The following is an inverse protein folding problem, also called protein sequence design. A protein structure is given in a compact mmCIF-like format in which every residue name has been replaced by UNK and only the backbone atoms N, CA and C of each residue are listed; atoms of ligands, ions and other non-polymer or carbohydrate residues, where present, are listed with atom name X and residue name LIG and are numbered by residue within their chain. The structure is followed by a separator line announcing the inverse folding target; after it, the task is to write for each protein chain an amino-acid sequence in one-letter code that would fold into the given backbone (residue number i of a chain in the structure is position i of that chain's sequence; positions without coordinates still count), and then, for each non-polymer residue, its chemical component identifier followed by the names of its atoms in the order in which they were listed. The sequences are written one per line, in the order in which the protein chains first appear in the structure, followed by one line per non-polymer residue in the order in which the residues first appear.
data_IF_755652532490
#
_entry.id   IF_755652532490
#
_cell.length_a   1.000
_cell.length_b   1.000
_cell.length_c   1.000
_cell.angle_alpha   90.00
_cell.angle_beta   90.00
_cell.angle_gamma   90.00
#
_symmetry.space_group_name_H-M   'P 1'
#
loop_
_entity.id
_entity.type
_entity.pdbx_description
1 polymer ?
#
# COMPACT_ATOMS: atom_id res chain seq x y z
N UNK A 1 18.49 -6.21 -10.71
CA UNK A 1 17.30 -6.62 -10.53
C UNK A 1 16.76 -7.15 -8.60
N UNK A 2 16.06 -6.51 -8.16
CA UNK A 2 15.66 -7.13 -6.65
C UNK A 2 14.69 -7.95 -6.61
N UNK A 3 14.54 -8.44 -5.79
CA UNK A 3 13.50 -9.57 -5.56
C UNK A 3 12.93 -8.82 -4.04
N UNK A 4 11.79 -8.29 -4.37
CA UNK A 4 11.01 -7.26 -3.59
C UNK A 4 9.44 -8.57 -2.92
N UNK A 5 9.03 -8.17 -1.60
CA UNK A 5 8.39 -8.87 -1.01
C UNK A 5 7.25 -7.75 -0.80
N UNK A 6 5.74 -8.07 -1.17
CA UNK A 6 4.75 -6.84 -0.73
C UNK A 6 3.67 -7.45 -0.20
N UNK A 7 3.12 -7.24 0.91
CA UNK A 7 2.50 -7.52 1.56
C UNK A 7 1.20 -6.68 1.84
N UNK A 8 -0.12 -6.96 1.69
CA UNK A 8 -1.55 -6.25 1.14
C UNK A 8 -2.50 -6.59 1.14
N UNK A 9 -3.70 -6.11 1.11
CA UNK A 9 -4.87 -6.62 0.44
C UNK A 9 -5.10 -6.32 -1.24
N UNK A 10 -5.23 -7.16 -1.52
CA UNK A 10 -5.70 -7.02 -2.98
C UNK A 10 -7.08 -7.18 -3.29
N UNK A 11 -7.78 -5.85 -4.24
CA UNK A 11 -8.83 -6.21 -4.14
C UNK A 11 -9.26 -6.50 -5.30
N UNK A 12 -11.05 -7.12 -5.51
CA UNK A 12 -11.81 -7.13 -6.69
C UNK A 12 -12.32 -5.57 -6.77
N UNK A 13 -12.05 -4.67 -7.85
CA UNK A 13 -12.66 -3.55 -8.15
C UNK A 13 -13.53 -3.90 -9.20
N UNK A 14 -14.81 -3.39 -8.97
CA UNK A 14 -15.96 -2.94 -9.84
C UNK A 14 -16.34 -1.42 -9.89
N UNK A 15 -16.02 -1.52 -11.60
CA UNK A 15 -16.31 -0.15 -11.72
C UNK A 15 -17.74 0.23 -12.55
N UNK A 16 -18.60 1.41 -12.43
CA UNK A 16 -19.42 1.36 -13.73
C UNK A 16 -19.11 1.91 -14.79
N UNK A 17 -19.35 1.21 -15.92
CA UNK A 17 -19.59 1.65 -17.33
C UNK A 17 -20.08 2.72 -17.81
N UNK A 18 -20.89 3.45 -16.92
CA UNK A 18 -21.61 5.32 -17.72
C UNK A 18 -21.25 5.89 -16.23
N UNK A 19 -21.99 6.85 -16.25
CA UNK A 19 -21.54 7.58 -15.37
C UNK A 19 -22.29 8.22 -14.16
N UNK A 20 -23.62 6.97 -14.43
CA UNK A 20 -24.76 6.69 -13.36
C UNK A 20 -24.05 6.70 -11.68
N UNK A 21 -24.59 6.98 -10.57
CA UNK A 21 -24.62 6.54 -8.90
C UNK A 21 -24.52 5.05 -9.24
N UNK A 22 -23.75 4.72 -8.03
CA UNK A 22 -23.24 3.52 -7.90
C UNK A 22 -24.59 2.74 -7.68
N UNK A 23 -25.71 2.81 -7.00
CA UNK A 23 -26.98 2.28 -6.88
C UNK A 23 -28.08 2.36 -8.15
N UNK A 24 -27.78 3.28 -9.32
CA UNK A 24 -28.64 2.87 -10.61
C UNK A 24 -27.45 2.26 -11.28
N UNK A 25 -26.38 2.02 -11.46
CA UNK A 25 -25.81 1.10 -12.30
C UNK A 25 -25.92 -0.17 -12.42
N UNK A 26 -26.39 -0.72 -13.53
CA UNK A 26 -26.44 -1.56 -13.60
C UNK A 26 -24.89 -2.52 -14.61
N UNK A 27 -24.20 -2.13 -15.10
CA UNK A 27 -22.84 -2.73 -15.83
C UNK A 27 -22.12 -2.19 -15.02
N UNK A 28 -20.71 -3.21 -14.60
CA UNK A 28 -19.67 -2.90 -14.62
C UNK A 28 -18.52 -4.28 -14.80
N UNK A 29 -17.53 -3.04 -15.28
CA UNK A 29 -15.99 -3.42 -15.41
C UNK A 29 -15.33 -3.68 -14.26
N UNK A 30 -15.43 -5.56 -14.25
CA UNK A 30 -13.76 -5.69 -13.04
C UNK A 30 -12.34 -5.67 -13.68
N UNK A 31 -11.76 -4.84 -12.36
CA UNK A 31 -10.49 -4.56 -12.63
C UNK A 31 -9.74 -5.20 -11.31
N UNK A 32 -8.42 -5.03 -10.88
CA UNK A 32 -7.86 -4.89 -9.71
C UNK A 32 -8.09 -3.66 -9.03
N UNK A 33 -7.86 -3.99 -7.68
CA UNK A 33 -7.59 -2.31 -6.95
C UNK A 33 -6.50 -2.84 -5.69
N UNK A 34 -5.74 -2.17 -4.75
CA UNK A 34 -4.91 -2.05 -4.00
C UNK A 34 -3.68 -1.28 -4.36
N UNK A 35 -3.34 -0.83 -3.32
CA UNK A 35 -2.12 0.01 -3.03
C UNK A 35 -0.81 -1.10 -3.24
N UNK A 36 -1.01 -1.82 -2.26
CA UNK A 36 0.48 -2.59 -2.46
C UNK A 36 0.33 -3.10 -4.31
N UNK A 37 -0.76 -3.44 -4.62
CA UNK A 37 -0.89 -4.63 -6.00
C UNK A 37 -0.38 -3.30 -7.07
N UNK A 38 -0.60 -2.50 -7.14
CA UNK A 38 -0.43 -0.95 -7.92
C UNK A 38 1.15 -1.08 -7.96
N UNK A 39 1.85 -1.15 -6.64
CA UNK A 39 3.55 -1.06 -6.47
C UNK A 39 3.90 -2.21 -7.14
N UNK A 40 3.28 -3.50 -7.08
CA UNK A 40 3.95 -4.69 -7.82
C UNK A 40 4.01 -4.60 -9.06
N UNK A 41 2.65 -3.98 -9.34
CA UNK A 41 2.54 -4.26 -10.95
C UNK A 41 3.40 -3.24 -11.67
N UNK A 42 3.98 -1.65 -10.56
CA UNK A 42 4.98 -0.91 -11.38
C UNK A 42 6.02 -1.79 -11.21
N UNK A 43 6.66 -2.33 -10.45
CA UNK A 43 8.24 -2.91 -9.97
C UNK A 43 8.57 -4.05 -11.07
N UNK A 44 7.18 -4.78 -11.22
CA UNK A 44 7.49 -5.64 -12.15
C UNK A 44 7.67 -5.50 -14.07
N UNK A 45 6.94 -4.17 -14.25
CA UNK A 45 7.09 -3.23 -15.62
C UNK A 45 8.88 -2.39 -15.66
N UNK A 46 9.13 -2.34 -14.14
CA UNK A 46 10.26 -1.76 -13.92
C UNK A 46 11.70 -2.84 -14.15
N UNK A 47 11.24 -4.23 -14.61
CA UNK A 47 12.15 -5.32 -14.05
C UNK A 47 12.77 -6.05 -13.03
N UNK A 48 11.78 -5.61 -12.04
CA UNK A 48 12.26 -6.10 -10.52
C UNK A 48 11.32 -7.51 -10.48
N UNK A 49 11.90 -8.55 -9.59
CA UNK A 49 10.91 -9.23 -9.23
C UNK A 49 10.06 -9.38 -7.97
N UNK A 50 8.63 -8.83 -8.19
CA UNK A 50 7.74 -8.75 -7.40
C UNK A 50 7.23 -10.29 -6.81
N UNK A 51 6.92 -10.50 -5.38
CA UNK A 51 5.89 -11.76 -4.72
C UNK A 51 5.36 -10.88 -3.67
N UNK A 52 3.88 -11.86 -4.30
CA UNK A 52 2.83 -10.95 -3.36
C UNK A 52 2.59 -11.95 -2.20
N UNK A 53 2.48 -11.20 -0.73
CA UNK A 53 2.08 -12.25 0.25
C UNK A 53 0.70 -11.69 0.65
N UNK A 54 -0.46 -12.64 0.47
CA UNK A 54 -1.87 -12.01 1.27
C UNK A 54 -2.67 -13.60 1.32
N UNK A 55 -3.72 -12.91 1.83
CA UNK A 55 -4.73 -14.13 2.23
C UNK A 55 -6.33 -14.07 1.50
N UNK A 56 -7.06 -14.79 0.30
CA UNK A 56 -7.85 -14.06 -0.21
C UNK A 56 -8.74 -15.06 0.36
N UNK A 57 -10.19 -14.85 -0.14
CA UNK A 57 -11.03 -15.57 0.03
C UNK A 57 -10.98 -17.04 -1.24
N UNK A 58 -11.54 -18.31 -0.40
CA UNK A 58 -11.86 -19.62 -1.83
C UNK A 58 -13.21 -19.09 -2.67
N UNK A 59 -12.93 -18.32 -3.48
CA UNK A 59 -14.44 -17.63 -3.95
C UNK A 59 -14.05 -16.97 -5.36
N UNK A 60 -14.57 -17.06 -6.19
CA UNK A 60 -14.01 -16.56 -7.84
C UNK A 60 -13.67 -14.98 -7.88
N UNK A 61 -13.84 -14.35 -6.40
CA UNK A 61 -12.67 -13.35 -6.68
C UNK A 61 -11.60 -13.40 -6.29
N UNK A 62 -11.28 -14.13 -5.17
CA UNK A 62 -10.13 -14.28 -4.95
C UNK A 62 -8.91 -15.02 -5.59
N UNK A 63 -9.80 -16.41 -7.00
CA UNK A 63 -9.13 -16.54 -8.01
C UNK A 63 -8.86 -15.79 -9.08
N UNK A 64 -9.97 -14.98 -9.37
CA UNK A 64 -9.92 -13.81 -10.49
C UNK A 64 -8.59 -12.66 -10.00
N UNK A 65 -8.38 -12.57 -8.61
CA UNK A 65 -6.80 -11.91 -8.57
C UNK A 65 -6.04 -12.48 -8.80
N UNK A 66 -5.78 -13.83 -8.14
CA UNK A 66 -4.64 -14.35 -7.82
C UNK A 66 -4.06 -14.57 -9.64
N UNK A 67 -5.11 -14.94 -10.35
CA UNK A 67 -5.18 -15.08 -11.96
C UNK A 67 -4.23 -13.47 -12.68
N UNK A 68 -5.04 -13.11 -12.32
CA UNK A 68 -4.38 -11.22 -12.60
C UNK A 68 -3.19 -10.64 -12.28
N UNK A 69 -2.85 -10.80 -10.79
CA UNK A 69 -1.57 -10.64 -10.67
C UNK A 69 -0.51 -11.59 -11.28
N UNK A 70 -0.57 -13.07 -11.39
CA UNK A 70 0.17 -13.75 -12.24
C UNK A 70 0.19 -13.34 -13.58
N UNK A 71 -0.63 -12.96 -13.97
CA UNK A 71 -0.83 -12.63 -15.55
C UNK A 71 -0.36 -10.74 -15.53
N UNK A 72 0.28 -10.24 -14.91
CA UNK A 72 1.13 -9.12 -14.49
C UNK A 72 2.45 -9.54 -14.11
N UNK A 73 2.63 -10.71 -14.07
CA UNK A 73 4.27 -11.27 -13.84
C UNK A 73 4.53 -11.31 -12.32
N UNK A 74 3.74 -10.87 -11.26
CA UNK A 74 3.99 -10.93 -10.30
C UNK A 74 4.00 -12.55 -9.72
N UNK A 75 4.91 -12.61 -9.02
CA UNK A 75 4.81 -13.99 -8.26
C UNK A 75 3.75 -14.37 -6.95
N UNK A 76 3.10 -15.45 -7.17
CA UNK A 76 1.81 -15.39 -6.52
C UNK A 76 2.12 -16.92 -5.69
N UNK A 77 3.40 -17.09 -5.24
CA UNK A 77 3.70 -18.41 -4.41
C UNK A 77 2.97 -18.45 -3.07
N UNK A 78 3.15 -16.89 -2.52
CA UNK A 78 2.39 -16.29 -1.25
C UNK A 78 1.26 -16.08 -1.11
N UNK A 79 0.31 -16.19 -2.11
CA UNK A 79 -0.71 -16.19 -2.19
C UNK A 79 -1.64 -17.11 -1.83
N UNK A 80 -2.44 -17.10 -0.47
CA UNK A 80 -2.62 -18.62 -0.01
C UNK A 80 -4.38 -18.00 0.02
N UNK A 81 -5.28 -18.92 0.24
CA UNK A 81 -6.64 -19.26 0.02
C UNK A 81 -7.15 -19.06 1.52
N UNK A 82 -8.73 -18.87 1.79
CA UNK A 82 -9.16 -19.02 3.26
C UNK A 82 -10.88 -19.15 2.53
N UNK A 83 -11.40 -20.21 3.20
CA UNK A 83 -12.66 -20.58 2.65
C UNK A 83 -13.49 -20.32 3.89
N UNK A 84 -13.23 -19.65 4.76
CA UNK A 84 -13.85 -19.14 5.77
C UNK A 84 -14.35 -17.91 6.23
N UNK A 85 -13.76 -17.00 5.12
CA UNK A 85 -13.69 -15.79 4.54
C UNK A 85 -13.52 -15.06 3.60
N UNK A 86 -14.59 -13.88 2.87
CA UNK A 86 -14.34 -13.62 1.56
C UNK A 86 -13.77 -12.70 1.01
N UNK A 87 -13.15 -12.61 -0.07
CA UNK A 87 -12.58 -11.31 -0.68
C UNK A 87 -12.91 -10.73 -1.01
N UNK A 88 -12.02 -9.35 0.03
CA UNK A 88 -12.05 -7.84 -0.06
C UNK A 88 -12.30 -7.62 -1.52
N UNK A 89 -13.31 -6.90 -1.57
CA UNK A 89 -13.71 -5.83 -3.15
C UNK A 89 -14.40 -4.45 -2.98
N UNK A 90 -14.03 -3.67 -3.74
CA UNK A 90 -14.66 -2.20 -3.94
C UNK A 90 -14.93 -1.60 -4.99
N UNK A 91 -16.00 -0.63 -5.20
CA UNK A 91 -17.22 -0.70 -6.00
C UNK A 91 -16.62 0.84 -6.59
N UNK A 92 -16.18 1.50 -7.18
CA UNK A 92 -16.32 2.51 -7.78
C UNK A 92 -17.09 3.02 -9.24
N UNK A 93 -17.74 4.37 -9.11
CA UNK A 93 -18.63 4.99 -10.36
C UNK A 93 -17.43 5.65 -11.06
N UNK A 94 -17.65 5.87 -12.46
CA UNK A 94 -17.22 7.00 -13.14
C UNK A 94 -17.54 8.18 -13.11
N UNK A 95 -16.62 9.31 -12.94
CA UNK A 95 -17.15 10.81 -12.90
C UNK A 95 -16.49 11.66 -14.01
N UNK A 96 -17.35 12.45 -14.55
CA UNK A 96 -16.35 13.59 -15.59
C UNK A 96 -15.42 14.22 -14.87
N UNK A 97 -16.27 14.83 -13.68
CA UNK A 97 -15.25 15.27 -12.61
C UNK A 97 -15.45 15.51 -11.99
N UNK A 98 -14.44 15.89 -10.72
CA UNK A 98 -14.74 15.64 -9.47
C UNK A 98 -13.95 14.38 -8.57
N UNK A 99 -14.18 13.95 -7.19
CA UNK A 99 -13.95 12.63 -6.95
C UNK A 99 -15.40 11.54 -6.97
N UNK A 100 -14.57 10.27 -7.89
CA UNK A 100 -15.83 9.23 -7.80
C UNK A 100 -16.07 8.67 -6.25
N UNK A 101 -17.15 8.07 -5.96
CA UNK A 101 -17.59 7.46 -4.95
C UNK A 101 -17.10 6.03 -5.17
N UNK A 102 -16.76 6.18 -3.93
CA UNK A 102 -15.55 4.29 -3.37
C UNK A 102 -16.95 3.92 -2.45
N UNK A 103 -17.23 2.68 -2.40
CA UNK A 103 -17.46 1.86 -1.55
C UNK A 103 -16.82 0.37 -1.12
N UNK A 104 -16.57 0.41 0.19
CA UNK A 104 -15.43 -1.10 0.28
C UNK A 104 -16.74 -1.81 0.73
N UNK A 105 -16.42 -3.11 0.47
CA UNK A 105 -17.19 -4.72 1.01
C UNK A 105 -15.59 -5.55 1.33
N UNK A 106 -14.78 -4.88 2.56
CA UNK A 106 -13.70 -5.76 3.22
C UNK A 106 -13.29 -5.69 4.49
N UNK A 107 -14.60 -5.07 5.34
CA UNK A 107 -14.80 -5.56 6.64
C UNK A 107 -14.60 -6.58 6.69
N UNK A 108 -14.45 -7.98 7.25
CA UNK A 108 -14.37 -9.43 7.80
C UNK A 108 -13.75 -10.14 6.59
N UNK A 109 -13.03 -9.38 5.55
CA UNK A 109 -12.48 -10.38 4.09
C UNK A 109 -11.53 -11.86 4.83
N UNK A 110 -10.82 -12.07 3.80
CA UNK A 110 -9.84 -13.52 4.31
C UNK A 110 -8.65 -12.79 4.81
N UNK A 111 -8.40 -11.47 4.07
CA UNK A 111 -6.80 -10.76 4.41
C UNK A 111 -7.37 -10.33 6.28
N UNK A 112 -8.14 -9.50 5.66
CA UNK A 112 -8.52 -9.57 7.70
C UNK A 112 -8.43 -10.18 8.62
N UNK A 113 -8.92 -11.00 8.43
CA UNK A 113 -8.40 -12.76 9.38
C UNK A 113 -7.42 -13.65 9.05
N UNK A 114 -6.02 -12.85 8.63
CA UNK A 114 -4.99 -13.71 8.33
C UNK A 114 -4.38 -14.17 9.48
N UNK A 115 -3.89 -15.74 9.31
CA UNK A 115 -3.66 -15.98 10.47
C UNK A 115 -1.92 -15.52 10.66
N UNK A 116 -1.89 -15.06 11.89
CA UNK A 116 -0.55 -14.19 11.73
C UNK A 116 0.78 -15.35 11.75
N UNK A 117 0.72 -16.68 12.39
CA UNK A 117 1.78 -17.62 11.93
C UNK A 117 2.00 -17.95 10.68
N UNK A 118 1.27 -17.28 9.81
CA UNK A 118 2.10 -17.32 8.37
C UNK A 118 3.18 -16.98 8.27
N UNK A 119 3.35 -15.73 8.82
CA UNK A 119 4.80 -15.10 8.48
C UNK A 119 5.98 -16.27 8.77
N UNK A 120 5.68 -17.07 9.95
CA UNK A 120 6.65 -18.01 10.18
C UNK A 120 6.86 -19.01 9.12
N UNK A 121 6.36 -18.99 8.05
CA UNK A 121 6.39 -20.18 6.93
C UNK A 121 7.49 -19.68 5.83
N UNK A 122 7.39 -18.28 5.76
CA UNK A 122 8.11 -17.71 4.82
C UNK A 122 9.40 -17.42 4.83
N UNK A 123 10.55 -18.22 3.95
CA UNK A 123 11.88 -17.80 4.38
C UNK A 123 12.06 -16.29 3.29
N UNK A 124 12.24 -15.27 4.14
CA UNK A 124 12.74 -13.93 4.00
C UNK A 124 14.27 -13.70 3.80
N UNK A 125 14.89 -14.50 3.49
CA UNK A 125 16.46 -14.69 3.23
C UNK A 125 16.15 -14.79 1.58
N UNK A 126 15.04 -14.78 0.92
CA UNK A 126 14.43 -15.24 -0.56
C UNK A 126 14.66 -13.66 -1.39
N UNK A 127 14.28 -12.43 -0.40
CA UNK A 127 14.11 -11.42 -0.55
C UNK A 127 15.04 -10.23 -0.56
N UNK A 128 14.93 -9.15 -1.07
CA UNK A 128 16.28 -8.25 -1.42
C UNK A 128 15.47 -7.17 -0.15
N UNK A 129 13.89 -6.80 -0.13
CA UNK A 129 13.03 -5.60 0.61
C UNK A 129 11.93 -6.48 0.67
N UNK A 130 11.52 -5.62 1.48
CA UNK A 130 9.71 -5.34 2.05
C UNK A 130 9.54 -4.31 1.76
N UNK A 131 8.25 -3.82 0.73
CA UNK A 131 7.46 -2.75 0.62
C UNK A 131 6.15 -3.42 1.36
N UNK A 132 5.77 -1.79 2.38
CA UNK A 132 4.31 -2.25 2.84
C UNK A 132 3.82 -0.92 3.28
N UNK A 133 2.39 -0.94 3.20
CA UNK A 133 1.22 0.55 3.82
C UNK A 133 0.92 0.50 4.33
N UNK A 134 0.26 1.68 5.17
CA UNK A 134 -0.43 1.75 6.62
C UNK A 134 -1.76 1.04 6.66
N UNK A 135 -2.25 0.60 5.12
CA UNK A 135 -3.53 0.28 5.21
C UNK A 135 -3.86 -1.43 5.60
N UNK A 136 -2.38 -2.16 5.54
CA UNK A 136 -2.36 -3.60 6.53
C UNK A 136 -2.99 -3.27 8.28
N UNK A 137 -2.29 -2.51 8.68
CA UNK A 137 -2.02 -1.81 10.24
C UNK A 137 -3.51 -1.06 10.33
N UNK A 138 -4.09 -0.71 9.54
CA UNK A 138 -5.56 -0.29 9.98
C UNK A 138 -6.86 -1.06 9.85
N UNK A 139 -6.79 -2.24 9.13
CA UNK A 139 -7.78 -3.06 8.44
C UNK A 139 -8.51 -4.15 9.66
N UNK A 140 -7.40 -4.42 10.45
CA UNK A 140 -7.82 -5.51 12.04
C UNK A 140 -7.01 -5.33 13.20
N UNK A 141 -6.90 -5.83 14.24
CA UNK A 141 -6.22 -6.55 15.02
C UNK A 141 -4.90 -7.55 14.37
N UNK A 142 -5.98 -8.80 13.84
CA UNK A 142 -4.76 -9.44 13.12
C UNK A 142 -3.48 -8.85 12.25
N UNK A 143 -4.12 -8.23 11.37
CA UNK A 143 -3.19 -7.59 10.01
C UNK A 143 -2.49 -6.20 10.78
N UNK A 144 -2.54 -5.92 11.58
CA UNK A 144 -1.70 -5.03 12.07
C UNK A 144 -0.55 -5.96 13.20
N UNK A 145 -1.32 -6.86 13.85
CA UNK A 145 0.07 -7.72 14.44
C UNK A 145 0.42 -8.19 13.17
N UNK A 146 0.19 -8.85 12.49
CA UNK A 146 1.27 -9.35 11.62
C UNK A 146 1.77 -8.73 10.85
N UNK A 147 1.32 -7.42 9.92
CA UNK A 147 2.05 -6.40 9.38
C UNK A 147 3.49 -5.86 10.69
N UNK A 148 3.38 -6.17 11.60
CA UNK A 148 4.43 -5.53 13.10
C UNK A 148 5.30 -6.92 12.97
N UNK A 149 4.93 -8.45 13.13
CA UNK A 149 5.37 -9.04 12.92
C UNK A 149 6.73 -8.99 12.01
N UNK A 150 5.53 -9.21 11.00
CA UNK A 150 6.78 -9.64 9.82
C UNK A 150 7.57 -8.71 9.25
N UNK A 151 7.32 -7.17 9.44
CA UNK A 151 8.43 -5.90 9.68
C UNK A 151 9.66 -6.23 10.59
N UNK A 152 9.30 -6.44 11.91
CA UNK A 152 10.75 -7.12 12.93
C UNK A 152 11.14 -7.93 11.88
N UNK A 153 11.10 -8.91 11.66
CA UNK A 153 11.52 -10.29 10.99
C UNK A 153 12.06 -9.97 10.12
N UNK A 154 11.59 -9.22 9.11
CA UNK A 154 12.27 -8.83 8.02
C UNK A 154 13.69 -7.49 8.34
N UNK A 155 13.46 -7.19 9.46
CA UNK A 155 14.63 -6.37 9.71
C UNK A 155 15.94 -7.35 10.08
N UNK A 156 15.12 -8.20 10.69
CA UNK A 156 16.40 -9.30 11.18
C UNK A 156 16.90 -10.26 10.43
N UNK A 157 16.00 -10.38 9.31
CA UNK A 157 16.72 -10.98 7.96
C UNK A 157 17.37 -10.30 7.40
N UNK A 158 17.64 -8.74 7.55
CA UNK A 158 18.92 -7.70 7.29
C UNK A 158 17.67 -7.39 5.61
N UNK A 159 16.76 -7.38 5.50
CA UNK A 159 15.77 -7.07 4.21
C UNK A 159 15.66 -5.48 4.60
N UNK A 160 16.14 -4.33 3.04
CA UNK A 160 15.49 -3.44 2.74
C UNK A 160 14.08 -2.99 3.25
N UNK A 161 13.65 -2.21 4.00
CA UNK A 161 11.96 -1.85 4.40
C UNK A 161 11.74 -0.89 4.33
N UNK A 162 10.60 -0.39 2.97
CA UNK A 162 10.08 0.71 2.40
C UNK A 162 8.47 0.60 2.96
N UNK A 163 8.29 2.04 3.63
CA UNK A 163 6.93 1.96 4.39
C UNK A 163 6.26 3.41 3.72
N UNK A 164 5.40 3.07 3.19
CA UNK A 164 4.50 4.82 2.83
C UNK A 164 3.24 3.97 3.83
N UNK A 165 3.04 5.31 4.55
CA UNK A 165 2.03 5.14 5.77
C UNK A 165 0.41 5.44 5.13
N UNK A 166 0.54 5.84 3.44
CA UNK A 166 -0.93 5.55 2.65
C UNK A 166 -2.24 5.98 3.71
N UNK A 167 -2.34 6.99 4.59
CA UNK A 167 -3.26 7.16 5.81
C UNK A 167 -4.61 6.85 4.97
N UNK A 168 -5.71 6.15 5.58
CA UNK A 168 -7.25 5.97 5.33
C UNK A 168 -7.67 6.21 7.05
N UNK A 169 -7.66 7.52 7.55
CA UNK A 169 -7.93 7.69 9.15
C UNK A 169 -9.71 6.74 9.12
N UNK A 170 -10.86 6.67 8.15
CA UNK A 170 -11.99 6.02 8.37
C UNK A 170 -12.08 4.42 8.90
N UNK A 171 -10.84 4.10 8.57
CA UNK A 171 -10.27 2.45 8.67
C UNK A 171 -9.61 2.36 10.12
N UNK A 172 -9.25 3.10 11.10
CA UNK A 172 -8.64 3.38 12.07
C UNK A 172 -9.92 3.66 13.36
N UNK A 173 -9.64 2.58 14.53
CA UNK A 173 -10.56 3.03 15.72
C UNK A 173 -10.87 4.86 16.15
N UNK A 174 -9.25 5.01 16.11
CA UNK A 174 -9.39 7.08 16.19
C UNK A 174 -8.09 7.16 15.74
N UNK A 175 -7.63 8.60 16.08
CA UNK A 175 -6.43 9.03 15.45
C UNK A 175 -5.47 8.50 16.24
N UNK A 176 -5.13 8.46 17.46
CA UNK A 176 -4.19 8.28 18.37
C UNK A 176 -3.82 6.87 18.19
N UNK A 177 -4.69 5.89 18.10
CA UNK A 177 -3.95 4.95 17.62
C UNK A 177 -3.38 4.46 16.05
N UNK A 178 -3.47 5.31 15.23
CA UNK A 178 -3.42 5.82 13.76
C UNK A 178 -2.16 5.82 13.63
N UNK A 179 -1.72 7.50 14.60
CA UNK A 179 -0.21 8.10 14.71
C UNK A 179 0.52 7.19 15.54
N UNK A 180 0.35 6.39 16.60
CA UNK A 180 0.97 6.21 17.31
C UNK A 180 1.68 4.45 16.51
N UNK A 181 0.55 3.27 16.04
CA UNK A 181 1.15 2.54 15.01
C UNK A 181 1.82 2.82 14.33
N UNK A 182 1.59 3.85 13.23
CA UNK A 182 2.50 4.35 11.51
C UNK A 182 3.75 4.86 12.46
N UNK A 183 3.72 5.62 13.68
CA UNK A 183 5.20 5.63 14.37
C UNK A 183 6.19 4.60 14.06
N UNK A 184 5.62 4.26 15.10
CA UNK A 184 5.77 2.60 15.83
C UNK A 184 6.43 1.73 14.56
N UNK A 185 5.56 1.75 13.37
CA UNK A 185 6.28 1.01 12.66
C UNK A 185 7.26 1.95 11.25
N UNK A 186 7.25 3.04 11.66
CA UNK A 186 8.42 3.77 10.92
C UNK A 186 9.64 3.43 11.60
N UNK A 187 9.60 3.21 12.98
CA UNK A 187 10.70 3.18 13.26
C UNK A 187 11.68 1.84 13.12
N UNK A 188 11.03 0.82 12.22
CA UNK A 188 11.39 0.08 11.69
C UNK A 188 11.92 -0.07 10.06
N UNK A 189 11.91 1.19 9.67
CA UNK A 189 11.81 1.23 7.84
C UNK A 189 12.91 1.71 7.69
N UNK A 190 14.19 1.74 6.28
CA UNK A 190 15.15 2.57 6.29
C UNK A 190 14.47 3.62 5.12
N UNK A 191 13.26 3.23 4.47
CA UNK A 191 12.58 4.35 3.91
C UNK A 191 11.46 4.56 4.00
N UNK A 192 10.68 6.03 4.13
CA UNK A 192 9.54 6.19 4.65
C UNK A 192 8.77 7.45 3.69
N UNK A 193 8.09 6.79 3.19
CA UNK A 193 7.12 7.39 1.91
C UNK A 193 5.71 8.24 2.23
N UNK A 194 6.20 9.39 3.38
CA UNK A 194 4.67 10.23 3.91
C UNK A 194 4.59 11.45 2.75
N UNK A 195 3.11 11.51 2.44
CA UNK A 195 2.68 13.07 1.97
C UNK A 195 3.28 13.80 3.03
N UNK A 196 3.32 15.40 3.10
CA UNK A 196 3.28 16.33 3.62
C UNK A 196 1.74 16.63 4.24
N UNK A 197 1.11 16.24 4.24
CA UNK A 197 -0.53 16.13 4.99
C UNK A 197 0.11 15.17 6.02
N UNK A 198 0.19 13.95 5.58
CA UNK A 198 0.34 12.99 6.45
C UNK A 198 1.21 13.45 7.23
N UNK A 199 2.15 14.15 7.05
CA UNK A 199 3.17 14.36 8.13
C UNK A 199 3.04 15.41 9.21
N UNK A 200 1.28 16.20 8.51
CA UNK A 200 0.71 16.86 9.38
C UNK A 200 -0.32 16.40 10.87
N UNK A 201 -0.53 15.41 10.05
CA UNK A 201 -1.22 14.24 11.10
C UNK A 201 -0.50 13.97 12.24
N UNK A 202 0.68 12.88 11.22
CA UNK A 202 1.52 12.00 12.64
C UNK A 202 2.70 12.64 13.14
N UNK A 203 2.75 13.73 13.02
CA UNK A 203 3.91 14.68 13.87
C UNK A 203 3.70 16.25 13.79
N UNK A 204 2.47 17.22 13.53
CA UNK A 204 2.14 18.11 13.72
C UNK A 204 2.79 18.98 12.79
N UNK A 205 3.82 18.72 11.64
CA UNK A 205 4.13 19.80 11.01
C UNK A 205 3.65 19.06 9.17
N UNK A 206 3.51 19.84 8.08
CA UNK A 206 3.47 19.72 6.53
C UNK A 206 5.03 20.54 6.26
N UNK A 207 5.88 20.89 7.01
CA UNK A 207 7.23 21.20 6.37
C UNK A 207 7.96 20.08 6.26
N UNK A 208 8.72 19.60 4.95
CA UNK A 208 9.32 18.47 4.56
C UNK A 208 10.54 18.62 5.23
N UNK A 209 11.05 19.48 5.76
CA UNK A 209 12.29 19.57 6.45
C UNK A 209 12.01 18.94 7.99
N UNK A 210 11.16 19.01 8.14
CA UNK A 210 10.87 19.04 9.74
C UNK A 210 10.05 17.75 9.75
N UNK A 211 9.57 17.38 8.85
CA UNK A 211 9.30 16.30 8.59
C UNK A 211 10.45 15.03 8.61
N UNK A 212 11.39 15.29 7.73
CA UNK A 212 12.43 14.80 7.36
C UNK A 212 13.30 14.46 9.25
N UNK A 213 14.08 15.56 9.50
CA UNK A 213 14.07 15.58 10.63
C UNK A 213 13.69 15.04 11.60
N UNK A 214 12.73 14.73 12.23
CA UNK A 214 11.93 13.97 12.94
C UNK A 214 11.99 12.42 12.78
N UNK A 215 11.74 11.78 11.17
CA UNK A 215 11.68 10.59 11.19
C UNK A 215 12.91 10.18 11.18
N UNK A 216 14.19 10.67 10.77
CA UNK A 216 15.54 10.24 10.87
C UNK A 216 16.33 9.78 12.70
N UNK A 217 15.06 11.16 12.90
CA UNK A 217 15.28 10.91 14.95
C UNK A 217 14.54 9.54 15.23
N UNK A 218 14.09 9.34 14.67
CA UNK A 218 13.20 7.77 14.99
C UNK A 218 13.86 6.20 14.11
N UNK A 219 14.73 6.43 13.34
CA UNK A 219 15.78 5.85 12.66
C UNK A 219 15.55 5.39 11.20
N UNK A 220 14.51 6.16 10.42
CA UNK A 220 14.59 5.74 8.89
C UNK A 220 15.86 6.68 8.28
N UNK A 221 16.55 6.04 7.74
CA UNK A 221 17.26 6.09 7.07
C UNK A 221 17.57 7.14 5.60
N UNK A 222 16.82 7.24 4.81
CA UNK A 222 15.80 8.13 3.86
C UNK A 222 14.71 8.32 3.78
N UNK A 223 14.38 9.61 3.58
CA UNK A 223 12.80 10.10 3.57
C UNK A 223 12.60 10.29 1.98
N UNK A 224 11.20 9.92 1.72
CA UNK A 224 10.99 10.62 0.35
C UNK A 224 9.19 11.26 0.43
N UNK A 225 8.93 12.52 0.73
CA UNK A 225 8.43 13.31 1.06
C UNK A 225 7.02 14.31 0.23
N UNK A 226 6.19 13.50 -0.22
CA UNK A 226 5.29 13.45 -1.28
C UNK A 226 4.59 15.26 -1.26
N UNK A 227 4.91 15.65 -2.14
CA UNK A 227 4.49 17.73 -2.00
C UNK A 227 3.09 17.31 -3.00
N UNK A 228 2.50 16.33 -3.48
CA UNK A 228 1.61 16.49 -4.50
C UNK A 228 1.96 17.31 -6.08
N UNK A 229 1.56 17.87 -6.56
CA UNK A 229 1.65 18.94 -7.91
C UNK A 229 3.22 19.02 -8.27
N UNK A 230 3.98 19.80 -6.27
CA UNK A 230 4.87 19.90 -6.14
C UNK A 230 6.20 19.53 -6.41
N UNK A 231 5.94 17.86 -6.68
CA UNK A 231 6.97 17.04 -6.53
C UNK A 231 7.00 16.19 -5.59
N UNK A 232 8.71 16.06 -5.04
CA UNK A 232 8.87 15.21 -4.06
C UNK A 232 10.11 15.67 -3.18
N UNK A 233 10.46 15.98 -1.76
CA UNK A 233 11.37 15.77 -1.00
C UNK A 233 12.25 14.96 -0.15
N UNK A 234 13.43 14.45 -0.75
CA UNK A 234 14.19 13.56 -0.38
C UNK A 234 14.82 14.02 0.31
N UNK A 235 15.85 13.47 1.51
CA UNK A 235 16.28 13.31 2.67
C UNK A 235 16.97 12.02 3.11
N UNK A 236 18.55 12.43 2.95
CA UNK A 236 19.01 10.73 3.84
C UNK A 236 20.05 11.55 4.77
N UNK A 237 21.19 11.03 5.29
CA UNK A 237 22.00 11.19 6.33
C UNK A 237 23.25 12.13 5.40
N UNK A 238 23.13 12.01 3.68
CA UNK A 238 24.05 12.46 3.36
C UNK A 238 24.10 14.01 2.17
N UNK A 239 22.24 13.83 2.02
CA UNK A 239 21.65 14.64 1.15
C UNK A 239 20.83 15.30 1.19
N UNK A 240 20.37 16.41 0.78
CA UNK A 240 18.49 16.20 0.46
C UNK A 240 18.53 17.18 -0.65
N UNK A 241 17.25 16.94 -1.57
CA UNK A 241 16.66 17.15 -2.87
C UNK A 241 15.73 17.50 -2.73
N UNK A 242 15.04 19.01 -3.67
CA UNK A 242 13.82 18.84 -4.29
C UNK A 242 13.73 18.65 -5.66
N UNK A 243 12.62 17.91 -6.02
CA UNK A 243 12.57 17.15 -7.70
C UNK A 243 11.26 17.94 -7.89
N UNK A 244 11.12 18.96 -8.72
CA UNK A 244 9.87 19.41 -9.03
C UNK A 244 8.58 18.21 -9.83
N UNK A 245 7.13 18.16 -9.72
CA UNK A 245 6.19 17.91 -10.24
C UNK A 245 6.49 17.96 -11.79
N UNK A 246 6.12 17.05 -12.68
CA UNK A 246 5.80 17.50 -14.10
C UNK A 246 4.65 18.13 -14.18
N UNK A 247 4.43 18.94 -15.34
CA UNK A 247 3.20 19.72 -15.38
C UNK A 247 2.20 18.43 -16.69
N UNK A 248 1.18 18.52 -15.55
CA UNK A 248 0.13 17.58 -16.08
C UNK A 248 -1.28 18.63 -16.87
N UNK A 249 -1.41 18.24 -18.06
CA UNK A 249 -2.33 19.37 -18.71
C UNK A 249 -3.51 18.99 -18.42
N UNK A 250 -3.79 17.32 -18.42
CA UNK A 250 -5.40 17.15 -17.83
C UNK A 250 -5.22 16.14 -16.50
N UNK A 251 -5.36 15.83 -15.28
CA UNK A 251 -5.76 15.00 -14.60
C UNK A 251 -6.69 13.90 -15.36
N UNK A 252 -6.90 12.75 -15.88
CA UNK A 252 -7.84 11.87 -15.88
C UNK A 252 -8.07 10.71 -14.98
N UNK A 253 -7.63 10.67 -14.22
CA UNK A 253 -7.45 9.54 -12.96
C UNK A 253 -6.26 9.24 -11.67
N UNK A 254 -6.74 9.84 -10.44
CA UNK A 254 -5.53 10.14 -9.96
C UNK A 254 -5.04 8.33 -8.58
N UNK A 255 -6.17 7.60 -9.31
CA UNK A 255 -5.92 6.10 -8.58
C UNK A 255 -4.79 5.68 -8.77
N UNK A 256 -4.03 5.82 -7.92
CA UNK A 256 -2.58 4.55 -8.06
C UNK A 256 -1.42 5.63 -8.16
N UNK A 257 -1.78 7.16 -8.22
CA UNK A 257 -0.70 7.70 -8.84
C UNK A 257 0.40 7.32 -7.51
N UNK A 258 0.34 8.00 -6.16
CA UNK A 258 1.26 8.08 -5.41
C UNK A 258 1.55 6.47 -5.33
N UNK A 259 0.99 5.14 -5.62
CA UNK A 259 1.71 3.68 -5.30
C UNK A 259 2.83 3.64 -6.80
N UNK A 260 2.52 4.46 -8.17
CA UNK A 260 2.85 4.29 -8.96
C UNK A 260 4.33 4.89 -8.57
N UNK A 261 4.40 6.28 -7.86
CA UNK A 261 6.07 7.50 -7.47
C UNK A 261 6.11 5.94 -6.63
N UNK A 262 5.84 5.32 -5.55
CA UNK A 262 6.52 4.53 -4.60
C UNK A 262 7.37 3.22 -5.51
N UNK A 263 6.61 3.18 -6.53
CA UNK A 263 6.89 1.65 -7.26
C UNK A 263 8.76 2.21 -8.42
N UNK A 264 8.13 3.65 -8.24
CA UNK A 264 9.20 4.08 -8.92
C UNK A 264 11.01 4.77 -8.57
N UNK A 265 10.78 4.65 -6.45
CA UNK A 265 11.36 4.81 -6.19
C UNK A 265 12.05 3.92 -5.12
N UNK A 266 11.49 2.64 -5.05
CA UNK A 266 11.91 1.68 -4.66
C UNK A 266 12.83 0.63 -5.42
#
# INVERSE_FOLDING_TARGET
MKKILLFGEPMALLTTTSYDSLDEAEMFKKTLAGAEVNVAIGLTRLGHQATYLTVLGDDPWGHYIKKKLYQEGIDTRLVYYNSLFPTGMMMKNQVIEGDPDIYYYRQGSAFSNIDTNLIDQINLNDFDQLHITGIPLALSSKTRETSLRLVKKAREAGLYISFDPNLRPSLWPNQTTMIDTTNEMAKYCNMFLPGNNEGKILMGSDDPEKIAVYYHQLGCDELVIKLGSQGAYYSSKNETLTVPGFNVKKVIDTGGAVDCFAAGII
#
